data_IF_792968887829
#
_entry.id   IF_792968887829
#
_cell.length_a   1.000
_cell.length_b   1.000
_cell.length_c   1.000
_cell.angle_alpha   90.00
_cell.angle_beta   90.00
_cell.angle_gamma   90.00
#
_symmetry.space_group_name_H-M   'P 1'
#
loop_
_entity.id
_entity.type
_entity.pdbx_description
1 polymer ?
#
# COMPACT_ATOMS: atom_id res chain seq x y z
N UNK A 1 37.76 -10.93 -4.46
CA UNK A 1 35.87 -10.55 -4.77
C UNK A 1 35.75 -9.77 -6.34
N UNK A 2 34.75 -10.26 -6.61
CA UNK A 2 34.33 -9.98 -8.02
C UNK A 2 33.58 -8.73 -8.11
N UNK A 3 33.62 -7.71 -8.70
CA UNK A 3 32.77 -6.63 -8.83
C UNK A 3 31.94 -6.83 -10.47
N UNK A 4 30.48 -7.32 -10.45
CA UNK A 4 29.69 -6.76 -11.74
C UNK A 4 28.96 -5.50 -11.70
N UNK A 5 29.34 -4.58 -12.74
CA UNK A 5 28.88 -3.58 -13.20
C UNK A 5 27.64 -3.05 -14.17
N UNK A 6 26.84 -3.16 -14.75
CA UNK A 6 25.88 -2.85 -15.71
C UNK A 6 25.34 -1.64 -15.77
N UNK A 7 25.02 -0.96 -17.14
CA UNK A 7 24.38 -0.05 -16.77
C UNK A 7 22.60 -0.37 -17.27
N UNK A 8 21.57 0.23 -16.87
CA UNK A 8 20.63 0.28 -16.77
C UNK A 8 19.51 1.23 -16.96
N UNK A 9 18.21 1.17 -17.62
CA UNK A 9 17.44 2.29 -17.62
C UNK A 9 16.97 2.75 -16.49
N UNK A 10 16.56 3.99 -16.28
CA UNK A 10 16.17 4.73 -15.49
C UNK A 10 14.97 4.26 -14.60
N UNK A 11 15.08 3.97 -13.51
CA UNK A 11 14.05 3.06 -13.07
C UNK A 11 12.80 3.76 -11.93
N UNK A 12 13.42 5.60 -12.00
CA UNK A 12 12.45 6.07 -10.98
C UNK A 12 11.28 7.07 -12.50
N UNK A 13 11.58 6.82 -13.49
CA UNK A 13 10.30 7.10 -14.67
C UNK A 13 9.14 5.83 -14.69
N UNK A 14 7.85 6.26 -14.95
CA UNK A 14 7.70 7.92 -15.11
C UNK A 14 6.76 8.49 -13.78
N UNK A 15 7.54 7.93 -12.56
CA UNK A 15 6.91 8.74 -10.97
C UNK A 15 7.02 9.88 -10.95
N UNK A 16 6.45 10.73 -10.59
CA UNK A 16 6.31 11.92 -9.94
C UNK A 16 7.45 12.25 -8.86
N UNK A 17 8.42 13.07 -9.97
CA UNK A 17 9.72 13.30 -8.63
C UNK A 17 9.33 13.55 -6.88
N UNK A 18 7.83 13.72 -6.83
CA UNK A 18 7.81 13.80 -5.22
C UNK A 18 8.33 12.76 -4.54
N UNK A 19 7.95 11.84 -4.99
CA UNK A 19 8.64 10.33 -5.02
C UNK A 19 9.64 10.11 -4.28
N UNK A 20 10.24 10.42 -5.54
CA UNK A 20 12.16 10.11 -5.22
C UNK A 20 12.66 11.71 -5.88
N UNK A 21 12.55 12.72 -4.54
CA UNK A 21 13.21 14.33 -4.89
C UNK A 21 14.28 14.04 -5.04
N UNK A 22 15.21 13.34 -4.39
CA UNK A 22 16.76 13.06 -5.11
C UNK A 22 16.69 11.56 -5.35
N UNK A 23 16.87 11.57 -7.05
CA UNK A 23 16.78 10.53 -7.98
C UNK A 23 18.88 9.87 -7.74
N UNK A 24 19.65 10.75 -7.36
CA UNK A 24 20.53 10.76 -7.61
C UNK A 24 21.21 10.20 -5.82
N UNK A 25 20.78 10.92 -4.64
CA UNK A 25 20.54 10.21 -3.29
C UNK A 25 19.88 8.77 -3.34
N UNK A 26 19.19 8.66 -3.89
CA UNK A 26 18.81 6.96 -3.91
C UNK A 26 19.41 5.83 -4.48
N UNK A 27 19.73 4.99 -3.33
CA UNK A 27 19.90 3.91 -3.21
C UNK A 27 19.20 2.14 -3.54
N UNK A 28 18.88 1.67 -3.94
CA UNK A 28 18.29 0.22 -3.97
C UNK A 28 19.21 -0.71 -3.68
N UNK A 29 18.99 -2.17 -2.81
CA UNK A 29 19.65 -2.98 -2.38
C UNK A 29 18.88 -3.89 -2.05
N UNK A 30 19.74 -5.50 -2.41
CA UNK A 30 19.25 -6.55 -2.11
C UNK A 30 20.81 -7.38 -1.21
N UNK A 31 20.94 -8.37 -0.69
CA UNK A 31 21.69 -9.47 -0.55
C UNK A 31 21.71 -10.58 -0.42
N UNK A 32 22.30 -11.59 -0.84
CA UNK A 32 22.10 -13.10 -0.92
C UNK A 32 23.60 -13.35 0.47
N UNK A 33 22.64 -14.54 1.64
CA UNK A 33 23.97 -15.05 2.23
C UNK A 33 23.46 -16.38 2.45
N UNK A 34 24.46 -17.30 2.95
CA UNK A 34 24.54 -18.50 3.46
C UNK A 34 23.73 -19.21 4.38
N UNK A 35 22.95 -18.30 4.76
CA UNK A 35 21.62 -18.73 5.93
C UNK A 35 21.25 -17.60 6.43
N UNK A 36 20.21 -17.69 7.44
CA UNK A 36 19.33 -16.21 8.06
C UNK A 36 19.79 -15.82 9.30
N UNK A 37 21.07 -16.49 9.96
CA UNK A 37 21.27 -15.82 11.19
C UNK A 37 23.39 -15.36 10.86
N UNK A 38 23.73 -14.21 10.87
CA UNK A 38 24.78 -13.77 10.74
C UNK A 38 26.06 -14.56 11.15
N UNK A 39 25.39 -14.96 12.67
CA UNK A 39 26.54 -15.97 13.31
C UNK A 39 27.32 -16.95 12.52
N UNK A 40 26.46 -17.55 11.54
CA UNK A 40 26.94 -18.76 11.04
C UNK A 40 27.16 -19.22 9.46
N UNK A 41 26.34 -18.15 9.07
CA UNK A 41 26.46 -17.81 7.75
C UNK A 41 27.30 -16.52 7.01
N UNK A 42 27.69 -16.55 6.17
CA UNK A 42 28.64 -15.41 4.72
C UNK A 42 27.49 -14.91 4.19
N UNK A 43 28.01 -13.59 4.45
CA UNK A 43 27.44 -12.74 3.00
C UNK A 43 28.02 -12.76 2.21
N UNK A 44 27.63 -13.39 0.99
CA UNK A 44 28.32 -14.17 -0.28
C UNK A 44 28.08 -13.25 -1.56
N UNK A 45 26.84 -12.15 -1.70
CA UNK A 45 26.66 -10.95 -2.83
C UNK A 45 25.68 -9.88 -2.16
N UNK A 46 26.37 -8.94 -2.76
CA UNK A 46 25.66 -7.52 -2.35
C UNK A 46 25.12 -6.93 -3.87
N UNK A 47 23.88 -6.47 -3.69
CA UNK A 47 23.23 -6.02 -5.39
C UNK A 47 22.86 -4.63 -4.76
N UNK A 48 23.63 -3.90 -5.65
CA UNK A 48 23.00 -2.35 -5.62
C UNK A 48 22.61 -1.58 -6.99
N UNK A 49 21.00 -0.52 -7.09
CA UNK A 49 21.11 -0.05 -7.88
C UNK A 49 20.82 1.49 -7.62
N UNK A 50 21.72 2.13 -8.31
CA UNK A 50 22.14 3.84 -7.65
C UNK A 50 22.41 4.69 -9.24
N UNK A 51 22.22 5.56 -9.05
CA UNK A 51 22.65 6.64 -10.23
C UNK A 51 23.82 7.56 -9.38
N UNK A 52 24.36 7.33 -11.29
CA UNK A 52 25.68 8.18 -11.18
C UNK A 52 26.21 8.97 -12.28
N UNK A 53 26.40 10.21 -11.76
CA UNK A 53 26.17 11.48 -12.85
C UNK A 53 25.35 10.55 -14.06
N UNK A 54 23.83 10.82 -13.16
CA UNK A 54 22.68 10.96 -14.13
C UNK A 54 22.64 9.25 -14.81
N UNK A 55 23.75 8.07 -15.08
CA UNK A 55 23.44 6.99 -15.53
C UNK A 55 23.08 6.36 -14.40
N UNK A 56 22.13 5.25 -14.64
CA UNK A 56 21.83 4.18 -13.53
C UNK A 56 22.49 3.43 -13.94
N UNK A 57 22.84 2.48 -12.39
CA UNK A 57 23.94 1.55 -12.31
C UNK A 57 23.08 0.20 -12.26
N UNK A 58 23.36 -0.82 -12.10
CA UNK A 58 23.25 -2.06 -11.59
C UNK A 58 24.83 -2.84 -10.79
N UNK A 59 25.26 -2.88 -9.48
CA UNK A 59 26.17 -2.84 -9.50
C UNK A 59 26.17 -3.88 -8.20
N UNK A 60 26.95 -5.29 -8.80
CA UNK A 60 27.13 -6.20 -7.66
C UNK A 60 28.27 -6.80 -7.32
N UNK A 61 28.93 -7.04 -5.91
CA UNK A 61 29.80 -7.72 -5.62
C UNK A 61 29.72 -8.91 -4.91
N UNK A 62 30.16 -9.59 -5.10
CA UNK A 62 30.36 -11.22 -4.89
C UNK A 62 31.38 -11.56 -4.20
N UNK A 63 31.31 -12.00 -2.92
CA UNK A 63 32.62 -13.00 -2.43
C UNK A 63 32.51 -14.10 -2.78
N UNK A 64 34.13 -14.12 -3.59
CA UNK A 64 34.64 -15.38 -3.99
C UNK A 64 35.46 -16.76 -2.60
N UNK A 65 35.49 -15.90 -1.54
CA UNK A 65 35.51 -16.65 -0.64
C UNK A 65 34.96 -15.53 0.94
N UNK A 66 34.29 -16.61 1.78
CA UNK A 66 33.52 -15.97 2.80
C UNK A 66 34.97 -14.41 4.00
N UNK A 67 36.13 -14.82 3.81
CA UNK A 67 37.37 -13.76 4.23
C UNK A 67 36.64 -12.60 3.55
N UNK A 68 36.30 -12.71 2.21
CA UNK A 68 35.92 -11.31 1.68
C UNK A 68 34.71 -10.17 2.09
N UNK A 69 33.74 -10.66 2.63
CA UNK A 69 32.68 -10.00 3.39
C UNK A 69 33.30 -9.03 3.87
N UNK A 70 34.16 -8.54 4.52
CA UNK A 70 34.79 -6.71 5.08
C UNK A 70 35.21 -6.31 3.99
N UNK A 71 35.84 -6.60 3.21
CA UNK A 71 35.64 -5.81 1.15
C UNK A 71 34.41 -5.70 0.86
N UNK A 72 33.84 -6.17 0.75
CA UNK A 72 32.11 -5.78 0.52
C UNK A 72 31.49 -4.89 0.98
N UNK A 73 31.57 -5.39 2.57
CA UNK A 73 30.96 -4.17 3.47
C UNK A 73 31.73 -2.84 3.22
N UNK A 74 32.98 -2.81 3.32
CA UNK A 74 33.54 -1.25 3.11
C UNK A 74 33.23 -0.33 1.70
N UNK A 75 32.72 -1.56 0.64
CA UNK A 75 32.88 -1.18 -0.21
C UNK A 75 31.17 -0.21 -0.40
N UNK A 76 30.65 -1.08 0.00
CA UNK A 76 28.84 -0.49 0.24
C UNK A 76 29.14 0.55 1.08
N UNK A 77 29.32 0.60 2.10
CA UNK A 77 29.38 1.72 3.01
C UNK A 77 30.14 3.13 2.43
N UNK A 78 31.26 3.11 1.40
CA UNK A 78 31.51 3.81 0.76
C UNK A 78 30.50 3.91 -0.10
N UNK A 79 29.72 3.32 -1.28
CA UNK A 79 28.72 3.73 -2.11
C UNK A 79 27.74 4.60 -1.31
N UNK A 80 27.52 4.43 -0.22
CA UNK A 80 26.21 4.81 0.60
C UNK A 80 26.75 6.58 1.45
N UNK A 81 27.86 6.51 1.35
CA UNK A 81 28.31 7.70 0.84
C UNK A 81 27.62 9.27 0.74
N UNK A 82 27.10 9.94 1.40
CA UNK A 82 26.09 11.28 0.75
C UNK A 82 24.92 11.04 0.22
N UNK A 83 24.41 9.85 0.19
CA UNK A 83 23.10 9.07 -0.31
C UNK A 83 22.06 9.45 1.04
N UNK A 84 21.46 9.63 0.21
CA UNK A 84 20.12 9.78 1.24
C UNK A 84 18.91 8.84 1.59
N UNK A 85 18.52 8.30 0.35
CA UNK A 85 17.43 7.12 0.70
C UNK A 85 18.10 5.75 0.06
N UNK A 86 17.84 4.59 0.80
CA UNK A 86 17.35 3.44 0.99
C UNK A 86 16.45 2.54 0.29
N UNK A 87 16.51 2.25 -0.81
CA UNK A 87 15.45 1.28 -0.31
C UNK A 87 15.80 -0.39 -0.99
N UNK A 88 14.81 -0.57 0.12
CA UNK A 88 14.69 -2.60 -0.16
C UNK A 88 13.26 -3.10 -0.10
N UNK A 89 13.52 -4.43 -0.09
CA UNK A 89 12.24 -5.48 -0.50
C UNK A 89 12.42 -6.36 1.50
N UNK A 90 11.97 -5.98 2.17
CA UNK A 90 11.70 -6.67 3.26
C UNK A 90 12.96 -6.61 3.91
N UNK A 91 13.88 -5.34 3.52
CA UNK A 91 15.27 -5.28 4.45
C UNK A 91 15.53 -5.29 5.88
N UNK A 92 14.16 -4.59 6.24
CA UNK A 92 14.20 -4.09 7.95
C UNK A 92 13.96 -5.54 8.48
N UNK A 93 12.91 -6.61 7.83
CA UNK A 93 12.97 -8.08 8.36
C UNK A 93 14.48 -8.99 8.65
N UNK A 94 15.00 -8.54 7.64
CA UNK A 94 16.47 -9.68 7.58
C UNK A 94 17.79 -8.86 7.16
N UNK A 95 17.68 -8.06 5.78
CA UNK A 95 18.79 -7.29 5.32
C UNK A 95 19.63 -6.34 6.32
N UNK A 96 18.96 -5.52 6.59
CA UNK A 96 19.22 -5.09 7.23
C UNK A 96 19.91 -5.08 8.87
N UNK A 97 19.09 -5.56 9.80
CA UNK A 97 19.77 -6.22 10.60
C UNK A 97 21.08 -7.50 10.83
N UNK A 98 21.22 -8.16 9.58
CA UNK A 98 22.06 -8.87 8.83
C UNK A 98 23.45 -8.09 8.69
N UNK A 99 23.61 -7.31 8.00
CA UNK A 99 24.01 -6.22 8.06
C UNK A 99 24.95 -5.33 8.74
N UNK A 100 24.22 -5.16 9.84
CA UNK A 100 24.48 -4.09 11.07
C UNK A 100 26.02 -5.13 11.89
N UNK A 101 24.89 -6.78 12.10
CA UNK A 101 25.67 -7.41 12.95
C UNK A 101 26.90 -7.64 12.12
N UNK A 102 27.14 -7.84 11.00
CA UNK A 102 28.43 -8.31 9.99
C UNK A 102 29.07 -6.82 10.30
N UNK A 103 28.58 -5.48 10.26
CA UNK A 103 29.38 -4.61 10.21
C UNK A 103 30.09 -4.48 11.53
N UNK A 104 29.42 -4.53 12.80
CA UNK A 104 29.89 -4.81 14.03
C UNK A 104 30.92 -5.93 14.32
N UNK A 105 30.47 -7.18 14.05
CA UNK A 105 31.62 -7.93 13.49
C UNK A 105 32.70 -7.72 13.16
N UNK A 106 32.83 -7.09 12.06
CA UNK A 106 34.24 -6.53 11.28
C UNK A 106 34.77 -5.36 12.24
N UNK A 107 33.40 -4.66 13.04
CA UNK A 107 34.61 -3.42 13.72
C UNK A 107 34.43 -2.23 12.94
N UNK A 108 33.21 -2.68 11.95
CA UNK A 108 33.26 -1.18 11.26
C UNK A 108 31.70 -0.78 11.55
N UNK A 109 31.78 0.64 11.44
CA UNK A 109 30.59 1.52 11.95
C UNK A 109 29.40 1.35 10.87
N UNK A 110 28.31 1.20 10.77
CA UNK A 110 27.41 0.80 9.57
C UNK A 110 26.85 2.07 9.55
N UNK A 111 26.39 2.27 7.95
CA UNK A 111 26.16 3.55 7.17
C UNK A 111 24.86 4.05 7.37
N UNK A 112 23.91 3.18 8.35
CA UNK A 112 22.52 3.23 7.70
C UNK A 112 21.65 4.42 8.80
N UNK A 113 22.21 4.88 9.92
CA UNK A 113 21.49 5.70 10.66
C UNK A 113 21.66 7.31 9.92
N UNK A 114 22.00 7.54 9.47
CA UNK A 114 22.10 8.86 8.52
C UNK A 114 21.14 8.75 7.07
N UNK A 115 20.47 7.57 6.52
CA UNK A 115 19.57 7.11 5.93
C UNK A 115 17.99 7.07 6.03
N UNK A 116 17.34 7.57 5.01
CA UNK A 116 16.07 7.21 5.20
C UNK A 116 15.62 5.92 4.35
N UNK A 117 14.64 5.13 5.07
CA UNK A 117 14.60 4.12 4.32
C UNK A 117 13.15 3.57 3.92
N UNK A 118 13.61 3.23 2.81
CA UNK A 118 11.87 2.99 2.25
C UNK A 118 11.90 1.05 1.65
N UNK A 119 10.92 0.86 3.35
CA UNK A 119 10.72 -0.77 2.57
C UNK A 119 9.31 -1.10 1.77
N UNK A 120 9.66 -1.47 0.77
CA UNK A 120 8.53 -1.88 -0.45
C UNK A 120 7.57 -3.06 0.26
N UNK A 121 8.16 -3.65 1.01
CA UNK A 121 7.03 -4.68 1.66
C UNK A 121 6.42 -4.37 2.92
N UNK A 122 6.74 -3.18 3.81
CA UNK A 122 5.93 -2.42 4.87
C UNK A 122 4.72 -1.78 3.92
N UNK A 123 5.23 -0.87 2.91
CA UNK A 123 4.36 0.06 2.47
C UNK A 123 3.60 -0.55 1.52
N UNK A 124 3.89 -2.19 0.96
CA UNK A 124 2.55 -2.38 0.20
C UNK A 124 1.75 -3.55 1.29
N UNK A 125 2.27 -4.12 2.19
CA UNK A 125 1.82 -5.08 2.79
C UNK A 125 0.04 -4.70 3.06
N UNK A 126 -0.45 -3.42 3.95
CA UNK A 126 -1.90 -2.74 4.05
C UNK A 126 -2.41 -3.33 2.83
N UNK A 127 -2.08 -3.09 1.63
CA UNK A 127 -2.62 -3.37 0.94
C UNK A 127 -3.52 -5.03 0.24
N UNK A 128 -2.41 -5.86 0.68
CA UNK A 128 -2.52 -7.35 0.42
C UNK A 128 -3.92 -8.15 0.22
N UNK A 129 -5.20 -7.65 1.15
CA UNK A 129 -6.52 -7.60 0.51
C UNK A 129 -6.85 -7.15 -0.38
N UNK A 130 -6.40 -6.07 -0.82
CA UNK A 130 -6.94 -5.01 -1.96
C UNK A 130 -6.25 -5.64 -3.11
N UNK A 131 -5.03 -6.69 -2.77
CA UNK A 131 -4.14 -6.63 -4.67
C UNK A 131 -4.97 -8.07 -4.40
N UNK A 132 -5.33 -8.96 -3.28
CA UNK A 132 -5.87 -10.05 -3.60
C UNK A 132 -5.13 -11.11 -3.46
N UNK A 133 -3.39 -11.08 -2.56
CA UNK A 133 -2.71 -11.67 -2.44
C UNK A 133 -2.68 -12.41 -1.65
N UNK A 134 -2.63 -13.79 -1.22
CA UNK A 134 -2.64 -14.82 -0.07
C UNK A 134 -1.06 -14.65 0.46
N UNK A 135 -0.22 -14.43 -0.23
CA UNK A 135 1.66 -13.86 -0.03
C UNK A 135 2.37 -12.96 -0.35
N UNK A 136 2.86 -11.65 0.17
CA UNK A 136 3.34 -10.65 -0.10
C UNK A 136 5.02 -10.94 -0.12
N UNK A 137 5.48 -11.95 -0.65
CA UNK A 137 6.73 -12.02 -1.19
C UNK A 137 6.91 -10.81 -2.07
N UNK A 138 8.42 -10.89 -2.43
CA UNK A 138 8.61 -9.86 -4.14
C UNK A 138 8.04 -11.20 -5.08
N UNK A 139 8.44 -11.88 -5.34
CA UNK A 139 7.83 -13.32 -6.43
C UNK A 139 6.23 -12.98 -6.70
N UNK A 140 5.71 -12.89 -5.21
CA UNK A 140 4.36 -13.16 -5.37
C UNK A 140 3.84 -11.54 -6.00
N UNK A 141 4.60 -10.64 -5.67
CA UNK A 141 4.01 -9.26 -6.47
C UNK A 141 4.18 -9.44 -8.09
N UNK A 142 5.41 -9.77 -8.17
CA UNK A 142 6.19 -9.82 -9.51
C UNK A 142 5.19 -10.73 -10.58
N UNK A 143 4.59 -11.74 -9.89
CA UNK A 143 3.96 -12.78 -10.29
C UNK A 143 2.51 -11.90 -10.58
N UNK A 144 1.71 -11.40 -10.00
CA UNK A 144 0.94 -9.93 -9.78
C UNK A 144 1.01 -8.84 -11.19
N UNK A 145 1.90 -8.53 -10.87
CA UNK A 145 2.50 -7.61 -12.19
C UNK A 145 2.81 -8.05 -13.81
N UNK A 146 2.66 -9.85 -13.79
CA UNK A 146 2.71 -9.85 -15.05
C UNK A 146 4.49 -10.48 -15.33
N UNK A 147 5.16 -10.35 -14.38
CA UNK A 147 6.62 -10.50 -14.42
C UNK A 147 7.17 -11.93 -14.37
N UNK A 148 7.56 -12.33 -15.25
CA UNK A 148 8.54 -13.88 -15.11
C UNK A 148 9.92 -14.13 -15.51
N UNK A 149 10.34 -14.68 -13.82
CA UNK A 149 11.34 -14.35 -13.82
C UNK A 149 12.44 -15.90 -14.93
N UNK A 150 13.53 -15.75 -15.09
CA UNK A 150 14.54 -16.62 -15.97
C UNK A 150 15.02 -17.52 -14.76
N UNK A 151 15.63 -17.15 -13.61
CA UNK A 151 15.95 -18.15 -12.46
C UNK A 151 14.79 -18.93 -11.53
N UNK A 152 15.32 -20.23 -11.41
CA UNK A 152 14.62 -21.56 -11.21
C UNK A 152 14.53 -21.46 -9.58
N UNK A 153 15.81 -20.66 -9.00
CA UNK A 153 16.56 -21.06 -7.76
C UNK A 153 15.45 -20.66 -6.62
N UNK A 154 15.45 -21.25 -5.41
CA UNK A 154 15.05 -20.50 -4.51
C UNK A 154 16.69 -20.04 -4.00
N UNK A 155 15.87 -18.55 -2.96
CA UNK A 155 17.59 -18.64 -2.33
C UNK A 155 17.77 -19.59 -0.85
N UNK A 156 17.02 -20.74 -0.86
CA UNK A 156 17.74 -21.52 0.33
C UNK A 156 18.26 -22.87 -1.05
N UNK A 157 17.96 -22.91 -2.15
CA UNK A 157 18.56 -23.97 -3.03
C UNK A 157 19.97 -23.71 -3.21
N UNK A 158 20.27 -21.93 -3.60
CA UNK A 158 21.47 -21.07 -3.87
C UNK A 158 22.43 -21.32 -3.08
N UNK A 159 22.23 -21.49 -1.77
CA UNK A 159 23.39 -21.85 -0.48
C UNK A 159 23.84 -23.16 -0.82
N UNK A 160 23.65 -24.00 -1.50
CA UNK A 160 24.33 -24.80 -1.75
C UNK A 160 25.14 -24.76 -3.11
N UNK A 161 24.41 -24.09 -4.12
CA UNK A 161 25.30 -23.66 -5.44
C UNK A 161 26.24 -22.73 -4.90
N UNK A 162 26.12 -22.05 -4.42
CA UNK A 162 27.46 -21.45 -3.56
C UNK A 162 28.69 -22.01 -3.10
N UNK A 163 28.20 -22.99 -2.01
CA UNK A 163 28.84 -24.08 -1.66
C UNK A 163 30.00 -24.56 -2.49
N UNK A 164 28.96 -25.33 -3.40
CA UNK A 164 30.02 -26.05 -4.57
C UNK A 164 30.69 -24.97 -5.64
N UNK A 165 30.40 -23.85 -5.88
CA UNK A 165 31.48 -22.83 -6.40
C UNK A 165 32.38 -22.28 -5.63
N UNK A 166 32.68 -22.72 -4.23
CA UNK A 166 33.53 -22.21 -3.34
C UNK A 166 35.00 -23.03 -3.48
N UNK A 167 34.34 -24.78 -4.57
CA UNK A 167 35.22 -25.86 -4.62
C UNK A 167 35.37 -25.77 -5.83
N UNK A 168 34.54 -25.29 -6.75
CA UNK A 168 34.85 -25.51 -8.08
C UNK A 168 35.35 -24.29 -9.13
N UNK A 169 35.29 -23.31 -8.54
CA UNK A 169 34.62 -21.94 -9.38
C UNK A 169 34.62 -21.91 -10.96
N UNK A 170 33.13 -22.64 -10.79
CA UNK A 170 32.85 -22.81 -12.05
C UNK A 170 31.71 -21.52 -12.38
N UNK A 171 32.26 -21.39 -14.06
CA UNK A 171 31.25 -19.93 -14.54
C UNK A 171 30.20 -20.13 -14.30
N UNK A 172 29.45 -21.61 -14.34
CA UNK A 172 27.80 -21.74 -14.63
C UNK A 172 27.25 -21.59 -13.43
N UNK A 173 27.83 -21.67 -12.43
CA UNK A 173 27.57 -21.81 -10.98
C UNK A 173 27.56 -20.11 -10.39
N UNK A 174 28.40 -19.49 -11.06
CA UNK A 174 28.75 -17.99 -10.82
C UNK A 174 27.18 -17.15 -11.43
N UNK A 175 27.55 -17.38 -13.23
CA UNK A 175 26.27 -17.26 -13.40
C UNK A 175 24.77 -17.38 -12.90
N UNK A 176 24.99 -18.28 -12.45
CA UNK A 176 23.35 -18.35 -11.71
C UNK A 176 23.01 -17.95 -10.31
N UNK A 177 24.14 -17.70 -9.77
CA UNK A 177 23.91 -16.85 -8.56
C UNK A 177 23.92 -15.22 -8.03
N UNK A 178 24.67 -14.95 -9.62
CA UNK A 178 24.46 -13.57 -9.96
C UNK A 178 23.36 -13.36 -10.84
N UNK A 179 22.52 -14.24 -11.51
CA UNK A 179 21.32 -14.04 -12.53
C UNK A 179 20.29 -13.58 -10.63
N UNK A 180 20.28 -14.56 -9.88
CA UNK A 180 19.13 -14.72 -9.09
C UNK A 180 18.96 -13.26 -8.45
N UNK A 181 20.21 -12.87 -7.52
CA UNK A 181 19.95 -11.12 -7.05
C UNK A 181 19.95 -10.48 -8.03
N UNK A 182 20.51 -10.30 -9.51
CA UNK A 182 20.13 -9.37 -10.42
C UNK A 182 18.51 -9.09 -10.83
N UNK A 183 18.18 -10.44 -10.98
CA UNK A 183 16.56 -10.52 -11.31
C UNK A 183 15.51 -10.36 -9.88
N UNK A 184 15.82 -10.28 -8.59
CA UNK A 184 15.60 -9.64 -7.38
C UNK A 184 15.78 -8.43 -7.10
N UNK A 185 17.12 -7.49 -7.97
CA UNK A 185 17.00 -6.13 -8.50
C UNK A 185 16.18 -5.72 -9.21
N UNK A 186 15.92 -6.23 -10.09
CA UNK A 186 14.96 -6.13 -11.39
C UNK A 186 13.60 -6.10 -11.28
N UNK A 187 13.37 -6.65 -10.36
CA UNK A 187 11.86 -7.31 -9.97
C UNK A 187 11.81 -6.22 -8.98
N UNK A 188 12.35 -5.38 -7.95
CA UNK A 188 12.34 -5.17 -6.98
C UNK A 188 12.11 -3.23 -7.72
N UNK A 189 12.83 -3.34 -8.66
CA UNK A 189 12.14 -2.21 -9.49
C UNK A 189 11.06 -1.63 -10.01
N UNK A 190 11.21 -3.05 -10.72
CA UNK A 190 9.32 -3.60 -11.64
C UNK A 190 8.23 -2.98 -10.36
N UNK A 191 8.56 -3.08 -9.51
CA UNK A 191 7.62 -3.31 -8.40
C UNK A 191 7.41 -1.96 -7.75
N UNK A 192 8.01 -0.85 -7.89
CA UNK A 192 8.15 0.81 -7.92
C UNK A 192 6.52 1.21 -8.16
N UNK A 193 5.72 1.02 -9.40
CA UNK A 193 4.09 1.47 -9.35
C UNK A 193 3.39 0.87 -8.43
N UNK A 194 3.16 -0.20 -7.99
CA UNK A 194 2.62 -0.59 -7.21
C UNK A 194 2.41 0.47 -5.75
N UNK A 195 3.37 1.42 -5.54
CA UNK A 195 3.48 2.19 -4.72
C UNK A 195 2.26 3.35 -4.86
N UNK A 196 1.77 3.53 -6.11
CA UNK A 196 0.38 3.92 -6.51
C UNK A 196 -1.01 3.65 -5.67
N UNK A 197 -1.47 2.29 -4.93
CA UNK A 197 -2.05 1.70 -4.40
C UNK A 197 -2.49 2.37 -3.19
N UNK A 198 -0.96 2.55 -2.26
CA UNK A 198 -1.00 2.98 -1.01
C UNK A 198 -1.09 4.54 -0.98
N UNK A 199 -0.70 5.04 -1.59
CA UNK A 199 -0.56 6.75 -2.17
C UNK A 199 -2.02 7.12 -2.47
N UNK A 200 -2.88 6.04 -3.12
CA UNK A 200 -4.44 6.57 -3.66
C UNK A 200 -5.07 6.03 -2.06
N UNK A 201 -4.49 4.97 -1.82
CA UNK A 201 -5.50 4.59 -0.57
C UNK A 201 -5.20 5.86 1.24
N UNK A 202 -4.01 6.69 1.06
CA UNK A 202 -3.85 7.85 1.65
C UNK A 202 -4.38 9.20 1.56
N UNK A 203 -4.33 9.13 0.15
CA UNK A 203 -4.61 10.20 -0.18
C UNK A 203 -3.85 11.32 -0.73
N UNK A 204 -2.30 10.64 -1.13
CA UNK A 204 -0.90 11.88 -1.30
C UNK A 204 -0.92 11.78 -2.75
N UNK A 205 -1.71 10.65 -3.82
CA UNK A 205 -1.47 10.87 -5.08
C UNK A 205 -2.29 11.53 -5.43
N UNK A 206 -1.89 12.93 -6.57
CA UNK A 206 -3.16 13.81 -6.61
C UNK A 206 -4.15 12.66 -8.10
N UNK A 207 -5.12 12.52 -8.32
CA UNK A 207 -5.96 12.92 -9.46
C UNK A 207 -7.25 13.67 -9.80
N UNK A 208 -7.68 13.58 -10.68
CA UNK A 208 -8.74 14.23 -11.53
C UNK A 208 -9.76 13.22 -10.99
N UNK A 209 -11.35 13.56 -10.52
CA UNK A 209 -12.03 13.28 -10.39
C UNK A 209 -13.28 13.30 -10.73
N UNK A 210 -14.62 12.50 -11.22
CA UNK A 210 -15.90 13.05 -11.97
C UNK A 210 -16.64 11.66 -11.13
N UNK A 211 -18.01 12.22 -10.75
CA UNK A 211 -19.13 11.22 -10.30
C UNK A 211 -20.15 11.28 -10.73
N UNK A 212 -21.17 10.24 -11.07
CA UNK A 212 -22.39 10.18 -11.56
C UNK A 212 -22.86 8.77 -10.94
N UNK A 213 -24.75 9.23 -10.45
CA UNK A 213 -25.09 7.94 -10.46
C UNK A 213 -26.05 7.44 -12.14
N UNK A 214 -25.95 6.02 -11.58
CA UNK A 214 -26.39 5.45 -13.08
C UNK A 214 -27.12 4.00 -12.47
N UNK A 215 -28.40 4.41 -12.62
CA UNK A 215 -29.65 2.79 -11.60
C UNK A 215 -29.34 2.78 -10.62
N UNK A 216 -28.91 1.93 -9.97
CA UNK A 216 -28.88 1.45 -8.36
C UNK A 216 -27.23 1.32 -7.91
N UNK A 217 -26.81 2.46 -8.87
CA UNK A 217 -25.29 2.82 -8.70
C UNK A 217 -24.63 3.91 -8.50
N UNK A 218 -23.91 4.14 -7.57
CA UNK A 218 -22.58 5.30 -8.06
C UNK A 218 -21.64 5.13 -8.42
N UNK A 219 -20.93 5.84 -9.33
CA UNK A 219 -19.61 5.68 -9.93
C UNK A 219 -18.72 7.12 -9.45
N UNK A 220 -18.11 6.41 -9.20
CA UNK A 220 -16.86 7.50 -8.82
C UNK A 220 -15.23 7.13 -9.60
N UNK A 221 -15.27 7.75 -10.94
CA UNK A 221 -13.77 8.03 -11.51
C UNK A 221 -12.63 8.81 -11.10
N UNK A 222 -11.67 8.21 -11.18
CA UNK A 222 -10.17 8.71 -10.49
C UNK A 222 -9.49 8.82 -11.96
N UNK A 223 -9.12 9.85 -12.58
CA UNK A 223 -7.56 10.09 -13.48
C UNK A 223 -6.62 10.25 -13.02
N UNK A 224 -5.57 9.17 -13.13
CA UNK A 224 -4.36 8.72 -12.17
C UNK A 224 -3.41 9.70 -12.87
N UNK A 225 -2.41 10.48 -12.60
CA UNK A 225 -1.02 11.19 -13.58
C UNK A 225 -0.12 10.09 -14.24
N UNK A 226 -0.42 8.77 -14.05
CA UNK A 226 0.66 7.92 -14.95
C UNK A 226 -0.01 6.44 -14.99
N UNK A 227 0.43 5.67 -15.86
CA UNK A 227 -0.77 4.31 -15.75
C UNK A 227 0.01 3.40 -14.62
N UNK A 228 -0.77 2.00 -14.19
CA UNK A 228 -0.16 0.84 -13.31
C UNK A 228 -0.29 0.54 -14.36
N UNK A 229 0.66 -0.50 -13.75
CA UNK A 229 1.34 -2.13 -14.43
C UNK A 229 0.18 -3.08 -14.69
N UNK A 230 -0.68 -2.81 -13.44
CA UNK A 230 -1.54 -3.84 -13.44
C UNK A 230 -2.67 -3.51 -13.95
N UNK A 231 -3.92 -3.74 -14.03
CA UNK A 231 -5.31 -4.04 -14.17
C UNK A 231 -5.78 -4.69 -12.22
N UNK A 232 -6.36 -3.84 -11.42
CA UNK A 232 -7.50 -4.35 -10.66
C UNK A 232 -8.35 -4.68 -10.67
N UNK A 233 -9.34 -5.78 -10.10
CA UNK A 233 -10.57 -5.55 -10.50
C UNK A 233 -11.49 -6.22 -9.14
N UNK A 234 -11.89 -5.45 -8.09
CA UNK A 234 -12.07 -6.15 -7.10
C UNK A 234 -13.23 -5.49 -6.05
N UNK A 235 -14.37 -6.52 -5.50
CA UNK A 235 -15.16 -6.20 -4.59
C UNK A 235 -15.13 -6.49 -3.03
N UNK A 236 -15.29 -5.41 -2.58
CA UNK A 236 -14.78 -5.53 -0.68
C UNK A 236 -16.19 -4.46 -0.45
N UNK A 237 -16.72 -4.88 0.74
CA UNK A 237 -17.85 -4.63 1.36
C UNK A 237 -18.77 -4.03 0.30
N UNK A 238 -18.97 -4.67 -0.80
CA UNK A 238 -19.93 -4.29 -1.69
C UNK A 238 -19.66 -3.20 -2.59
N UNK A 239 -18.41 -2.47 -2.30
CA UNK A 239 -18.02 -1.54 -2.96
C UNK A 239 -16.84 -2.37 -4.14
N UNK A 240 -16.85 -2.05 -5.50
CA UNK A 240 -16.16 -2.45 -6.26
C UNK A 240 -15.01 -1.35 -7.17
N UNK A 241 -13.68 -1.90 -6.96
CA UNK A 241 -12.71 -0.59 -7.39
C UNK A 241 -12.18 -1.49 -8.34
N UNK A 242 -12.50 -0.65 -9.61
CA UNK A 242 -11.76 -1.33 -10.99
C UNK A 242 -10.43 -0.23 -11.11
N UNK A 243 -9.07 -0.39 -11.25
CA UNK A 243 -8.22 0.01 -11.77
C UNK A 243 -7.94 -0.61 -13.10
N UNK A 244 -7.89 0.38 -14.62
CA UNK A 244 -6.83 0.27 -15.55
C UNK A 244 -6.14 1.18 -15.93
N UNK A 245 -5.09 0.47 -16.35
CA UNK A 245 -4.20 1.98 -17.22
C UNK A 245 -4.22 3.59 -16.08
N UNK A 246 -4.67 4.46 -16.09
CA UNK A 246 -4.85 5.67 -16.24
C UNK A 246 -6.20 6.14 -15.36
N UNK A 247 -6.94 5.02 -15.05
CA UNK A 247 -8.75 5.18 -14.29
C UNK A 247 -8.47 4.20 -13.48
N UNK A 248 -9.36 4.87 -12.93
CA UNK A 248 -9.41 4.19 -11.03
C UNK A 248 -11.36 4.32 -11.48
N UNK A 249 -11.87 3.69 -10.76
CA UNK A 249 -13.27 3.41 -11.00
C UNK A 249 -13.82 2.78 -9.80
N UNK A 250 -14.60 3.57 -8.58
CA UNK A 250 -15.10 3.10 -7.71
C UNK A 250 -16.47 3.03 -8.30
N UNK A 251 -17.47 1.90 -8.33
CA UNK A 251 -18.65 1.58 -8.15
C UNK A 251 -19.50 0.85 -6.21
N UNK A 252 -20.24 1.80 -6.15
CA UNK A 252 -20.95 1.70 -5.00
C UNK A 252 -22.56 1.70 -5.01
N UNK A 253 -22.82 0.45 -4.51
CA UNK A 253 -24.55 0.41 -4.24
C UNK A 253 -25.46 1.16 -3.75
N UNK A 254 -26.23 1.66 -4.14
CA UNK A 254 -26.89 2.73 -3.50
C UNK A 254 -27.74 1.88 -2.55
N UNK A 255 -28.38 2.42 -1.26
CA UNK A 255 -29.58 1.83 -0.54
C UNK A 255 -30.18 2.40 -0.57
N UNK A 256 -31.41 1.42 -1.24
CA UNK A 256 -32.76 2.11 -1.66
C UNK A 256 -33.88 1.84 -0.70
N UNK A 257 -34.87 2.67 -0.07
CA UNK A 257 -35.21 1.84 1.67
C UNK A 257 -35.41 2.63 2.31
N UNK A 258 -35.83 2.62 3.44
CA UNK A 258 -36.09 3.55 4.60
C UNK A 258 -34.73 3.36 5.80
N UNK A 259 -34.31 4.38 6.36
CA UNK A 259 -33.36 4.65 7.22
C UNK A 259 -33.60 5.72 8.55
N UNK A 260 -33.21 5.21 9.77
CA UNK A 260 -33.66 6.19 10.78
C UNK A 260 -32.40 7.51 11.10
N UNK A 261 -32.94 8.60 11.21
CA UNK A 261 -31.82 9.56 11.59
C UNK A 261 -32.31 9.56 12.88
N UNK A 262 -31.28 9.33 14.27
CA UNK A 262 -31.15 9.54 15.08
C UNK A 262 -30.83 11.21 15.75
N UNK A 263 -31.80 11.61 16.79
CA UNK A 263 -31.33 12.97 17.31
C UNK A 263 -30.61 12.83 18.42
N UNK A 264 -29.52 13.45 18.64
CA UNK A 264 -28.01 13.64 19.47
C UNK A 264 -29.04 14.26 20.89
N UNK A 265 -30.17 14.93 20.73
CA UNK A 265 -30.72 15.43 22.33
C UNK A 265 -32.04 14.31 22.67
N UNK A 266 -31.44 13.19 22.64
CA UNK A 266 -33.08 12.46 22.89
C UNK A 266 -33.41 13.05 24.42
N UNK A 267 -33.53 13.61 25.36
CA UNK A 267 -33.49 13.62 26.23
C UNK A 267 -35.45 15.45 26.25
N UNK A 268 -34.93 15.91 24.90
CA UNK A 268 -35.74 16.96 24.33
C UNK A 268 -36.67 16.32 23.72
N UNK A 269 -37.19 15.11 23.57
CA UNK A 269 -38.19 14.61 22.22
C UNK A 269 -38.93 13.48 22.98
N UNK A 270 -40.64 13.30 22.71
CA UNK A 270 -41.32 12.33 22.97
C UNK A 270 -40.94 11.73 21.70
N UNK A 271 -41.14 10.51 22.19
CA UNK A 271 -41.36 8.94 21.34
C UNK A 271 -42.81 8.95 21.58
N UNK A 272 -43.50 8.93 20.11
CA UNK A 272 -44.73 8.37 19.85
C UNK A 272 -44.95 6.36 19.17
N UNK A 273 -45.57 5.68 19.60
CA UNK A 273 -45.36 4.74 19.56
C UNK A 273 -46.02 3.90 18.41
N UNK A 274 -47.21 4.51 17.85
CA UNK A 274 -48.20 4.63 17.23
C UNK A 274 -47.48 4.80 15.44
N UNK A 275 -46.92 6.43 15.31
CA UNK A 275 -46.15 6.43 14.33
C UNK A 275 -44.85 6.15 14.29
N UNK A 276 -43.83 5.65 15.17
CA UNK A 276 -42.62 4.35 14.96
C UNK A 276 -42.00 5.94 14.77
N UNK A 277 -42.14 7.44 15.44
CA UNK A 277 -41.41 8.31 15.52
C UNK A 277 -41.38 9.39 16.31
N UNK A 278 -40.17 10.06 16.88
CA UNK A 278 -39.69 11.14 18.07
C UNK A 278 -39.78 12.14 17.36
N UNK A 279 -40.65 13.45 18.59
CA UNK A 279 -41.18 14.81 18.27
C UNK A 279 -40.31 15.41 19.21
N UNK A 280 -40.00 16.96 18.77
CA UNK A 280 -39.47 17.52 19.76
C UNK A 280 -41.12 18.13 20.92
N UNK A 281 -40.06 18.45 22.29
CA UNK A 281 -41.14 18.53 23.19
C UNK A 281 -41.86 19.61 22.96
N UNK A 282 -41.62 21.09 22.72
CA UNK A 282 -42.29 21.75 22.01
C UNK A 282 -43.54 21.59 21.07
N UNK A 283 -43.42 20.26 20.21
CA UNK A 283 -44.51 20.13 19.72
C UNK A 283 -45.08 19.26 20.46
N UNK A 284 -44.36 18.22 20.76
CA UNK A 284 -45.03 16.86 21.24
C UNK A 284 -46.08 17.52 22.23
N UNK A 285 -46.11 19.00 22.85
CA UNK A 285 -46.93 19.13 23.93
C UNK A 285 -48.69 18.86 23.93
N UNK A 286 -48.77 19.19 21.78
CA UNK A 286 -49.82 19.11 21.39
C UNK A 286 -50.75 17.97 21.48
N UNK A 287 -49.63 16.70 21.88
CA UNK A 287 -50.07 14.82 21.44
C UNK A 287 -50.72 14.44 22.85
N UNK A 288 -51.46 13.66 23.15
CA UNK A 288 -52.63 13.05 24.50
C UNK A 288 -51.21 12.64 24.92
N UNK A 289 -51.06 12.40 26.45
CA UNK A 289 -50.11 11.44 27.13
C UNK A 289 -49.97 10.38 26.92
N UNK A 290 -51.54 9.78 26.47
CA UNK A 290 -51.24 8.47 26.23
C UNK A 290 -50.83 7.35 24.99
N UNK A 291 -50.67 8.91 24.26
CA UNK A 291 -50.03 8.20 22.65
C UNK A 291 -48.33 8.62 22.49
N UNK A 292 -47.73 9.24 23.78
CA UNK A 292 -46.25 9.75 24.06
C UNK A 292 -45.64 8.83 25.00
N UNK A 293 -44.59 8.84 24.93
CA UNK A 293 -43.81 8.67 26.05
C UNK A 293 -42.27 9.37 26.23
N UNK A 294 -41.87 9.84 26.88
CA UNK A 294 -39.84 10.28 26.72
C UNK A 294 -39.00 9.12 25.82
N UNK A 295 -38.75 10.05 25.08
CA UNK A 295 -37.96 9.10 24.27
C UNK A 295 -36.31 8.76 24.65
N UNK A 296 -35.90 7.57 24.30
CA UNK A 296 -34.62 7.03 24.68
C UNK A 296 -33.67 7.41 23.21
N UNK A 297 -32.71 7.05 23.88
CA UNK A 297 -31.81 7.02 22.66
C UNK A 297 -31.67 6.61 21.33
N UNK A 298 -32.08 4.82 21.65
CA UNK A 298 -32.41 4.09 20.20
C UNK A 298 -33.96 4.11 19.57
N UNK A 299 -35.29 5.30 20.77
CA UNK A 299 -36.16 5.19 19.69
C UNK A 299 -36.11 6.65 19.78
N UNK A 300 -35.52 7.41 19.80
CA UNK A 300 -35.26 9.22 19.49
C UNK A 300 -34.87 9.39 17.95
N UNK A 301 -35.77 8.79 16.78
CA UNK A 301 -35.58 9.00 15.42
C UNK A 301 -36.65 9.51 14.51
N UNK A 302 -36.70 9.81 13.45
CA UNK A 302 -37.64 9.82 12.44
C UNK A 302 -37.03 8.80 11.10
N UNK A 303 -38.19 8.55 10.19
CA UNK A 303 -37.99 7.84 9.13
C UNK A 303 -37.46 8.25 8.26
N UNK A 304 -36.16 8.26 7.25
CA UNK A 304 -36.57 8.89 5.61
C UNK A 304 -36.19 8.23 4.52
N UNK A 305 -37.42 7.78 3.94
CA UNK A 305 -37.39 7.47 2.68
C UNK A 305 -36.14 7.95 1.59
N UNK A 306 -35.57 7.00 1.03
CA UNK A 306 -34.73 7.64 -0.27
C UNK A 306 -33.93 6.38 -1.05
N UNK A 307 -33.03 6.82 -1.42
CA UNK A 307 -31.18 6.22 -2.29
C UNK A 307 -30.34 6.90 -1.12
N UNK A 308 -29.57 6.08 -0.60
CA UNK A 308 -28.02 6.58 0.29
C UNK A 308 -27.05 5.65 -0.17
N UNK A 309 -26.08 6.69 0.42
CA UNK A 309 -24.65 6.34 0.03
C UNK A 309 -24.16 5.72 1.54
N UNK A 310 -23.60 4.30 1.51
CA UNK A 310 -22.71 4.06 2.66
C UNK A 310 -22.00 5.08 3.13
N UNK A 311 -21.51 5.02 4.60
CA UNK A 311 -20.31 5.95 5.05
C UNK A 311 -19.75 5.10 6.15
N UNK A 312 -18.28 5.01 6.68
CA UNK A 312 -17.81 4.20 7.14
C UNK A 312 -17.40 4.75 8.80
N UNK A 313 -17.59 6.58 8.68
CA UNK A 313 -17.34 7.16 9.54
C UNK A 313 -18.52 8.29 9.16
N UNK A 314 -18.35 9.28 9.89
CA UNK A 314 -19.56 10.47 10.00
C UNK A 314 -18.75 11.66 9.18
N UNK A 315 -18.99 11.70 7.95
CA UNK A 315 -18.32 12.34 6.89
C UNK A 315 -19.30 13.38 6.56
N UNK A 316 -20.74 13.06 5.72
CA UNK A 316 -21.32 13.89 5.73
C UNK A 316 -22.48 13.77 6.47
N UNK A 317 -23.46 14.81 7.13
CA UNK A 317 -24.08 15.05 7.73
C UNK A 317 -26.10 15.35 6.89
N UNK A 318 -27.08 15.03 7.34
CA UNK A 318 -26.83 14.16 8.59
C UNK A 318 -26.59 12.75 8.31
N UNK A 319 -26.33 11.58 9.05
CA UNK A 319 -25.82 10.63 9.39
C UNK A 319 -27.02 9.13 9.48
N UNK A 320 -27.22 8.43 8.38
CA UNK A 320 -29.01 7.77 8.94
C UNK A 320 -28.11 6.45 9.39
N UNK A 321 -28.94 5.42 9.70
CA UNK A 321 -28.26 4.49 9.73
C UNK A 321 -29.81 3.52 10.15
N UNK A 322 -29.67 1.91 10.05
CA UNK A 322 -30.99 1.23 9.87
C UNK A 322 -30.98 1.07 11.63
N UNK A 323 -30.30 0.42 12.43
CA UNK A 323 -30.69 0.46 13.77
C UNK A 323 -29.75 1.46 14.99
N UNK A 324 -30.01 1.81 16.02
CA UNK A 324 -29.63 2.45 16.36
C UNK A 324 -27.48 2.23 16.87
N UNK A 325 -27.61 0.57 17.02
CA UNK A 325 -26.38 0.69 17.15
C UNK A 325 -25.70 -0.02 15.49
N UNK A 326 -26.39 0.53 14.82
CA UNK A 326 -25.68 -0.15 13.08
C UNK A 326 -24.31 1.02 13.38
N UNK A 327 -23.25 -0.17 13.07
CA UNK A 327 -21.78 1.05 12.74
C UNK A 327 -21.76 1.28 11.44
N UNK A 328 -22.22 0.87 10.39
CA UNK A 328 -22.52 1.60 9.38
C UNK A 328 -23.60 2.49 9.11
N UNK A 329 -22.91 3.88 8.98
CA UNK A 329 -23.82 4.65 8.36
C UNK A 329 -24.29 4.85 6.66
N UNK A 330 -24.93 6.06 6.71
CA UNK A 330 -25.25 6.30 5.30
C UNK A 330 -25.63 8.07 5.13
N UNK A 331 -25.57 8.39 4.22
CA UNK A 331 -26.00 9.70 3.68
C UNK A 331 -26.67 9.89 2.65
N UNK A 332 -27.43 10.64 2.72
CA UNK A 332 -28.45 11.42 0.97
C UNK A 332 -27.49 11.70 0.27
N UNK A 333 -26.94 11.99 -1.26
CA UNK A 333 -26.76 12.96 -1.59
C UNK A 333 -27.38 13.39 -1.92
N UNK A 334 -27.13 15.02 -2.18
CA UNK A 334 -27.59 15.74 -2.93
C UNK A 334 -27.68 16.10 -4.67
N UNK A 335 -28.58 16.49 -5.12
CA UNK A 335 -28.60 16.58 -6.80
C UNK A 335 -27.45 17.29 -7.16
N UNK A 336 -26.74 18.32 -6.56
CA UNK A 336 -25.40 19.27 -6.41
C UNK A 336 -23.80 18.36 -6.44
N UNK A 337 -24.54 16.90 -5.32
CA UNK A 337 -23.20 16.49 -5.12
C UNK A 337 -22.10 15.93 -5.91
N UNK A 338 -22.92 15.59 -7.07
CA UNK A 338 -21.83 15.31 -8.67
C UNK A 338 -21.41 16.14 -9.03
N UNK A 339 -21.70 17.50 -8.86
CA UNK A 339 -20.92 18.30 -9.66
C UNK A 339 -19.63 19.04 -8.56
N UNK A 340 -19.88 18.35 -7.48
CA UNK A 340 -19.04 19.47 -6.24
C UNK A 340 -17.97 18.45 -6.23
N UNK A 341 -16.54 18.64 -6.77
CA UNK A 341 -14.91 18.30 -6.63
C UNK A 341 -15.00 18.08 -5.67
N UNK A 342 -14.59 18.77 -4.63
CA UNK A 342 -14.43 18.47 -2.95
C UNK A 342 -14.74 17.40 -2.37
N UNK A 343 -16.46 17.45 -2.33
CA UNK A 343 -17.11 16.24 -1.61
C UNK A 343 -17.18 15.07 -2.40
N UNK A 344 -17.13 15.16 -3.73
CA UNK A 344 -16.67 13.41 -4.39
C UNK A 344 -15.34 13.06 -3.64
N UNK A 345 -14.09 13.93 -3.69
CA UNK A 345 -12.73 13.99 -3.20
C UNK A 345 -12.16 13.55 -1.45
N UNK A 346 -13.77 14.12 -1.49
CA UNK A 346 -13.65 13.63 -0.01
C UNK A 346 -14.00 11.86 0.33
N UNK A 347 -14.82 11.96 -0.10
CA UNK A 347 -15.73 10.61 -0.75
C UNK A 347 -14.92 9.51 -1.11
N UNK A 348 -14.48 9.90 -1.93
CA UNK A 348 -13.47 8.74 -2.68
C UNK A 348 -12.43 8.04 -1.55
N UNK A 349 -11.67 8.92 -1.13
CA UNK A 349 -10.36 9.26 -0.57
C UNK A 349 -11.24 7.84 1.25
N UNK A 350 -12.63 8.89 1.43
CA UNK A 350 -13.16 7.57 2.44
C UNK A 350 -13.85 6.09 2.27
N UNK A 351 -13.82 5.89 1.07
CA UNK A 351 -14.01 4.64 0.41
C UNK A 351 -12.64 4.07 0.00
N UNK A 352 -11.86 4.58 -0.41
CA UNK A 352 -10.75 3.75 -0.48
C UNK A 352 -9.40 3.70 0.80
N UNK A 353 -10.31 4.40 2.02
CA UNK A 353 -9.58 3.98 2.84
C UNK A 353 -10.34 3.09 3.86
N UNK A 354 -10.89 2.53 3.02
CA UNK A 354 -11.83 1.88 3.95
C UNK A 354 -12.21 0.46 3.54
N UNK A 355 -11.42 0.49 1.46
CA UNK A 355 -11.29 -0.86 1.03
C UNK A 355 -10.09 -1.55 1.02
N UNK A 356 -8.77 -0.26 1.71
CA UNK A 356 -7.31 -1.13 2.33
C UNK A 356 -7.47 -1.32 3.83
N UNK A 357 -8.74 -1.48 4.57
CA UNK A 357 -8.88 -2.15 5.62
C UNK A 357 -10.02 -3.20 5.40
N UNK A 358 -10.56 -3.17 4.69
CA UNK A 358 -11.40 -4.46 4.61
C UNK A 358 -10.55 -5.34 3.87
#
# INVERSE_FOLDING_TARGET
MHIFQQQIANPLSPYPREWFPDPDGTVFFDIETTGLSWRNSHLYLLGAVFSDRGQWLLKQWFCQRPSEEATVLKEFQDLLRGRRLLVHFNGKGFDLPYLMHKYTFYRTEAPFEALNQLDLYEKLLPCKKLLGLSHMRQRDLEIFIGLCRRDPFTGGELISCYQEYLKTAGDPLLETLMLHNREDMEGMLALLPLLAIPALTEGTLPFRIRGDAAGEHAHIQLTLPFSLPVSLDRTLSDIRLVIKDRQATLTVPFFSGTLKFFYENYKDYYYLPLEDEAIHKSVGVYVDREHRRPAKAADCYRRVTGKFLPQFTPLFTPAFREEYRSTLLYFQPSDSFWGQEELLTSYAHHLLKHLKKA
#
